data_IF_813222921277
#
_entry.id   IF_813222921277
#
_cell.length_a   1.000
_cell.length_b   1.000
_cell.length_c   1.000
_cell.angle_alpha   90.00
_cell.angle_beta   90.00
_cell.angle_gamma   90.00
#
_symmetry.space_group_name_H-M   'P 1'
#
loop_
_entity.id
_entity.type
_entity.pdbx_description
1 polymer ?
#
# COMPACT_ATOMS: atom_id res chain seq x y z
N UNK A 1 -29.33 73.43 14.61
CA UNK A 1 -29.16 71.85 15.19
C UNK A 1 -28.58 70.79 13.94
N UNK A 2 -27.30 71.21 14.01
CA UNK A 2 -26.00 70.74 13.09
C UNK A 2 -25.21 69.34 13.62
N UNK A 3 -25.20 68.48 12.77
CA UNK A 3 -24.33 67.48 13.51
C UNK A 3 -22.71 67.40 13.59
N UNK A 4 -22.39 67.11 14.30
CA UNK A 4 -20.72 67.06 14.44
C UNK A 4 -19.99 66.50 13.51
N UNK A 5 -19.02 67.20 12.94
CA UNK A 5 -18.01 66.45 12.26
C UNK A 5 -16.87 65.34 13.08
N UNK A 6 -17.06 64.16 12.03
CA UNK A 6 -16.19 63.06 12.93
C UNK A 6 -14.51 63.33 12.03
N UNK A 7 -13.50 63.48 13.00
CA UNK A 7 -11.97 62.88 12.40
C UNK A 7 -11.63 61.80 12.42
N UNK A 8 -10.37 61.63 11.52
CA UNK A 8 -10.24 60.20 11.30
C UNK A 8 -9.11 60.18 12.22
N UNK A 9 -9.32 58.27 12.52
CA UNK A 9 -8.45 58.14 13.40
C UNK A 9 -7.14 57.14 12.18
N UNK A 10 -5.73 57.77 12.81
CA UNK A 10 -4.32 57.00 12.26
C UNK A 10 -4.53 55.55 12.29
N UNK A 11 -4.51 55.12 11.49
CA UNK A 11 -3.73 53.56 11.76
C UNK A 11 -2.25 53.73 11.62
N UNK A 12 -1.72 53.47 12.35
CA UNK A 12 -0.31 53.09 12.24
C UNK A 12 0.38 51.40 11.88
N UNK A 13 1.40 52.16 11.48
CA UNK A 13 2.12 50.50 10.19
C UNK A 13 2.85 49.74 11.60
N UNK A 14 2.98 48.22 11.21
CA UNK A 14 4.17 47.24 11.07
C UNK A 14 5.11 46.70 12.26
N UNK A 15 4.41 45.78 12.71
CA UNK A 15 4.96 44.81 13.13
C UNK A 15 5.40 43.64 12.49
N UNK A 16 7.42 43.65 12.61
CA UNK A 16 7.88 42.49 11.79
C UNK A 16 7.55 41.43 12.47
N UNK A 17 7.22 40.41 11.64
CA UNK A 17 7.34 38.75 11.88
C UNK A 17 8.42 38.50 11.39
N UNK A 18 9.68 38.09 11.93
CA UNK A 18 10.85 37.25 11.38
C UNK A 18 10.49 35.71 11.36
N UNK A 19 10.25 35.48 10.04
CA UNK A 19 10.17 33.56 9.87
C UNK A 19 11.70 33.23 10.10
N UNK A 20 11.57 32.21 11.66
CA UNK A 20 12.66 31.65 11.51
C UNK A 20 12.63 30.40 10.70
N UNK A 21 13.70 30.14 9.77
CA UNK A 21 14.38 28.71 9.76
C UNK A 21 14.33 27.12 9.28
N UNK A 22 13.59 27.16 7.79
CA UNK A 22 13.78 25.96 7.50
C UNK A 22 14.64 25.00 7.77
N UNK A 23 14.00 23.40 8.29
CA UNK A 23 14.98 22.65 8.51
C UNK A 23 15.71 21.90 7.70
N UNK A 24 17.19 21.32 8.06
CA UNK A 24 18.20 21.17 7.06
C UNK A 24 17.53 19.64 6.69
N UNK A 25 17.61 18.77 5.70
CA UNK A 25 17.42 17.18 5.78
C UNK A 25 18.93 16.68 6.48
N UNK A 26 18.45 15.61 7.39
CA UNK A 26 19.23 14.86 7.48
C UNK A 26 19.60 13.59 6.70
N UNK A 27 21.05 13.34 6.73
CA UNK A 27 21.52 12.18 5.45
C UNK A 27 20.51 10.72 6.07
N UNK A 28 20.26 9.93 5.17
CA UNK A 28 19.66 8.49 5.40
C UNK A 28 20.75 7.72 5.32
N UNK A 29 21.19 7.07 6.67
CA UNK A 29 21.89 6.07 6.69
C UNK A 29 22.06 5.18 6.15
N UNK A 30 22.30 4.51 5.24
CA UNK A 30 22.52 3.11 4.05
C UNK A 30 23.20 1.76 5.28
N UNK A 31 21.67 2.14 5.79
CA UNK A 31 21.81 0.28 6.44
C UNK A 31 21.50 -0.89 5.85
N UNK A 32 22.14 -1.76 5.47
CA UNK A 32 21.95 -3.11 4.86
C UNK A 32 20.88 -3.72 5.73
N UNK A 33 19.87 -4.00 4.74
CA UNK A 33 19.05 -4.68 5.33
C UNK A 33 19.25 -6.30 4.40
N UNK A 34 19.92 -6.99 5.44
CA UNK A 34 19.64 -8.60 5.09
C UNK A 34 18.44 -8.66 4.67
N UNK A 35 18.12 -9.36 3.72
CA UNK A 35 16.35 -9.84 2.68
C UNK A 35 16.56 -11.07 3.32
N UNK A 36 15.49 -11.37 4.00
CA UNK A 36 15.71 -12.65 4.53
C UNK A 36 14.61 -13.07 3.16
N UNK A 37 14.68 -14.38 2.68
CA UNK A 37 14.00 -14.79 1.26
C UNK A 37 12.71 -15.02 1.63
N UNK A 38 11.33 -14.76 1.45
CA UNK A 38 10.55 -15.24 1.35
C UNK A 38 10.16 -15.97 0.54
N UNK A 39 9.65 -17.81 0.72
CA UNK A 39 9.95 -18.44 -0.25
C UNK A 39 8.07 -18.26 -0.72
N UNK A 40 7.88 -17.32 -1.81
CA UNK A 40 6.59 -17.70 -2.21
C UNK A 40 6.47 -18.66 -3.39
N UNK A 41 5.92 -20.12 -3.11
CA UNK A 41 6.05 -21.15 -4.01
C UNK A 41 5.08 -20.56 -5.46
N UNK A 42 5.28 -20.18 -6.36
CA UNK A 42 4.45 -20.07 -7.44
C UNK A 42 4.39 -21.71 -8.35
N UNK A 43 3.21 -21.38 -8.30
CA UNK A 43 2.20 -22.58 -9.01
C UNK A 43 2.92 -22.38 -10.63
N UNK A 44 4.07 -23.15 -11.12
CA UNK A 44 3.98 -22.84 -12.86
C UNK A 44 3.05 -23.68 -13.33
N UNK A 45 2.65 -23.03 -14.45
CA UNK A 45 2.01 -23.34 -15.58
C UNK A 45 2.86 -23.48 -16.61
N UNK A 46 3.03 -24.97 -17.38
CA UNK A 46 4.45 -24.87 -18.56
C UNK A 46 3.72 -24.15 -19.87
N UNK A 47 4.71 -23.45 -20.52
CA UNK A 47 5.00 -22.83 -21.50
C UNK A 47 5.01 -23.92 -22.77
N UNK A 48 4.27 -23.79 -24.02
CA UNK A 48 4.33 -24.46 -24.98
C UNK A 48 4.24 -23.47 -25.93
N UNK A 49 5.50 -23.22 -26.86
CA UNK A 49 5.34 -22.05 -28.19
C UNK A 49 4.68 -22.25 -29.04
N UNK A 50 4.23 -21.48 -29.22
CA UNK A 50 3.48 -21.35 -30.88
C UNK A 50 4.83 -21.08 -31.61
N UNK A 51 4.96 -21.40 -32.50
CA UNK A 51 5.46 -21.62 -33.82
C UNK A 51 4.37 -21.41 -35.18
N UNK A 52 4.82 -19.97 -35.45
CA UNK A 52 4.03 -19.90 -36.58
C UNK A 52 4.67 -20.36 -37.82
N UNK A 53 4.55 -21.48 -38.72
CA UNK A 53 4.49 -21.93 -39.73
C UNK A 53 3.48 -21.20 -40.99
N UNK A 54 3.89 -20.79 -41.94
CA UNK A 54 3.53 -20.75 -43.10
C UNK A 54 2.65 -22.18 -44.12
N UNK A 55 1.39 -21.57 -44.90
CA UNK A 55 1.04 -22.24 -45.88
C UNK A 55 0.26 -23.63 -45.80
N UNK A 56 -0.39 -23.98 -46.75
CA UNK A 56 -0.43 -23.28 -48.17
C UNK A 56 -1.90 -23.09 -48.31
N UNK A 57 -2.59 -22.78 -50.30
CA UNK A 57 -3.61 -22.30 -50.52
C UNK A 57 -4.90 -23.75 -50.21
N UNK A 58 -6.05 -22.76 -50.76
CA UNK A 58 -6.91 -23.96 -50.24
C UNK A 58 -7.89 -23.66 -51.45
N UNK A 59 -8.41 -23.81 -52.48
CA UNK A 59 -9.36 -23.55 -53.11
C UNK A 59 -10.71 -23.34 -53.17
N UNK A 60 -11.38 -22.48 -53.78
CA UNK A 60 -12.99 -22.02 -53.44
C UNK A 60 -13.72 -23.00 -54.01
N UNK A 61 -15.07 -23.50 -53.74
CA UNK A 61 -16.16 -24.05 -54.08
C UNK A 61 -17.09 -22.80 -54.23
N UNK A 62 -17.55 -22.45 -55.91
CA UNK A 62 -18.53 -21.96 -56.43
C UNK A 62 -19.94 -22.16 -55.49
N UNK A 63 -20.77 -21.39 -55.66
CA UNK A 63 -22.31 -21.50 -55.72
C UNK A 63 -23.07 -21.33 -54.55
N UNK A 64 -24.80 -20.28 -54.84
CA UNK A 64 -25.45 -19.83 -55.82
C UNK A 64 -25.82 -19.29 -55.71
N UNK A 65 -26.12 -17.89 -56.69
CA UNK A 65 -27.14 -16.69 -56.84
C UNK A 65 -28.41 -16.99 -56.10
N UNK A 66 -28.77 -15.98 -55.08
CA UNK A 66 -30.02 -15.87 -54.76
C UNK A 66 -30.81 -14.19 -55.04
N UNK A 67 -31.59 -14.25 -56.02
CA UNK A 67 -31.94 -13.09 -56.25
C UNK A 67 -33.41 -13.18 -55.48
N UNK A 68 -33.75 -12.50 -54.55
CA UNK A 68 -35.44 -12.05 -54.17
C UNK A 68 -35.45 -10.83 -54.21
N UNK A 69 -35.91 -10.01 -55.06
CA UNK A 69 -37.07 -8.88 -55.04
C UNK A 69 -37.15 -8.15 -53.67
N UNK A 70 -37.11 -7.00 -54.20
CA UNK A 70 -38.21 -5.28 -53.58
C UNK A 70 -39.41 -5.69 -53.59
N UNK A 71 -39.69 -5.16 -52.08
CA UNK A 71 -41.65 -4.76 -52.47
C UNK A 71 -41.57 -3.43 -50.86
N UNK A 72 -41.81 -2.59 -51.11
CA UNK A 72 -41.92 -1.51 -50.10
C UNK A 72 -43.60 -1.61 -49.47
N UNK A 73 -43.33 -1.08 -48.02
CA UNK A 73 -44.25 -0.04 -47.96
C UNK A 73 -44.58 0.00 -46.23
N UNK A 74 -44.44 1.49 -45.76
CA UNK A 74 -44.55 2.31 -44.76
C UNK A 74 -45.67 1.56 -43.58
N UNK A 75 -45.92 2.52 -42.79
CA UNK A 75 -45.75 3.90 -42.27
C UNK A 75 -45.16 4.25 -40.27
N UNK A 76 -44.35 4.74 -40.47
CA UNK A 76 -44.39 5.90 -39.22
C UNK A 76 -45.75 6.30 -38.70
N UNK A 77 -45.62 5.56 -37.18
CA UNK A 77 -46.43 7.42 -36.32
C UNK A 77 -46.24 6.66 -34.82
N UNK A 78 -45.96 7.30 -33.50
CA UNK A 78 -45.88 7.33 -32.31
C UNK A 78 -45.25 6.16 -31.38
N UNK A 79 -44.91 6.36 -30.47
CA UNK A 79 -45.35 7.00 -28.91
C UNK A 79 -44.18 6.83 -28.15
N UNK A 80 -43.87 8.34 -27.76
CA UNK A 80 -43.50 8.71 -26.86
C UNK A 80 -43.47 7.76 -25.19
N UNK A 81 -42.76 7.05 -24.76
CA UNK A 81 -43.04 5.98 -23.65
C UNK A 81 -41.83 6.31 -22.79
N UNK A 82 -41.86 7.21 -21.64
CA UNK A 82 -40.87 7.52 -20.71
C UNK A 82 -40.30 6.34 -19.71
N UNK A 83 -39.27 5.73 -20.06
CA UNK A 83 -39.06 4.48 -18.83
C UNK A 83 -38.33 5.52 -17.81
N UNK A 84 -38.69 5.93 -16.83
CA UNK A 84 -37.93 6.50 -15.50
C UNK A 84 -37.44 4.89 -14.98
N UNK A 85 -35.73 5.47 -15.31
CA UNK A 85 -35.61 3.97 -14.32
C UNK A 85 -35.32 4.83 -13.02
N UNK A 86 -35.25 3.88 -12.14
CA UNK A 86 -34.87 4.62 -10.39
C UNK A 86 -33.94 4.76 -9.87
N UNK A 87 -33.21 5.73 -9.66
CA UNK A 87 -32.09 6.37 -8.98
C UNK A 87 -31.62 4.91 -8.16
N UNK A 88 -30.68 4.50 -8.11
CA UNK A 88 -29.88 3.55 -7.45
C UNK A 88 -29.44 4.32 -6.74
N UNK A 89 -29.88 4.40 -5.19
CA UNK A 89 -29.26 4.83 -4.17
C UNK A 89 -27.73 3.97 -3.53
N UNK A 90 -26.63 3.87 -3.71
CA UNK A 90 -25.87 3.37 -3.53
C UNK A 90 -25.84 3.36 -1.63
N UNK A 91 -26.66 2.50 -1.02
CA UNK A 91 -26.95 2.31 0.48
C UNK A 91 -25.30 1.71 0.92
N UNK A 92 -24.07 3.02 1.31
CA UNK A 92 -23.11 2.41 2.24
C UNK A 92 -23.11 0.69 2.72
N UNK A 93 -22.42 -0.54 1.67
CA UNK A 93 -21.71 -1.56 2.45
C UNK A 93 -20.68 -1.24 2.71
N UNK A 94 -20.52 -0.78 3.88
CA UNK A 94 -19.04 -0.91 4.76
C UNK A 94 -19.34 -1.00 6.10
N UNK A 95 -19.86 -1.75 6.90
CA UNK A 95 -19.63 -2.33 7.96
C UNK A 95 -20.02 -3.30 8.37
N UNK A 96 -19.73 -4.30 8.41
CA UNK A 96 -20.36 -5.72 8.43
C UNK A 96 -19.34 -6.57 8.13
N UNK A 97 -17.73 -7.03 8.62
CA UNK A 97 -17.37 -7.88 8.57
C UNK A 97 -16.05 -7.60 9.87
N UNK A 98 -15.72 -8.38 10.87
CA UNK A 98 -15.07 -8.54 11.76
C UNK A 98 -15.45 -8.42 13.32
N UNK A 99 -16.39 -8.68 13.56
CA UNK A 99 -16.51 -9.22 15.03
C UNK A 99 -16.34 -10.17 15.70
N UNK A 100 -15.63 -11.11 15.74
CA UNK A 100 -15.93 -12.47 16.38
C UNK A 100 -14.78 -12.94 16.40
N UNK A 101 -13.47 -12.36 17.53
CA UNK A 101 -12.51 -13.11 18.11
C UNK A 101 -12.58 -13.06 19.87
N UNK A 102 -13.95 -14.07 20.12
CA UNK A 102 -14.33 -13.97 21.55
C UNK A 102 -12.81 -14.66 22.33
N UNK A 103 -11.98 -13.90 22.90
CA UNK A 103 -11.20 -14.80 23.97
C UNK A 103 -11.91 -14.72 25.22
N UNK A 104 -13.02 -16.56 25.22
CA UNK A 104 -13.24 -16.95 26.57
C UNK A 104 -12.02 -17.15 27.30
N UNK A 105 -11.65 -16.28 28.35
CA UNK A 105 -10.46 -16.80 29.63
C UNK A 105 -11.29 -18.07 30.20
N UNK A 106 -11.32 -18.97 29.64
CA UNK A 106 -11.38 -19.99 31.05
C UNK A 106 -9.95 -19.69 31.83
N UNK A 107 -10.77 -19.82 33.20
CA UNK A 107 -9.80 -19.78 34.22
C UNK A 107 -9.41 -21.30 34.73
N UNK A 108 -8.04 -21.46 34.44
CA UNK A 108 -7.53 -23.29 34.94
C UNK A 108 -7.99 -22.77 36.79
N UNK A 109 -9.03 -23.82 37.48
CA UNK A 109 -8.83 -23.83 38.30
C UNK A 109 -7.82 -24.86 39.00
N UNK A 110 -6.31 -24.72 39.46
CA UNK A 110 -5.44 -25.76 39.61
C UNK A 110 -5.69 -26.17 40.80
N UNK A 111 -6.63 -27.03 41.11
CA UNK A 111 -6.34 -28.02 42.74
C UNK A 111 -5.38 -28.33 43.18
N UNK A 112 -4.68 -28.18 43.86
CA UNK A 112 -3.45 -28.79 44.85
C UNK A 112 -4.11 -30.06 45.77
N UNK A 113 -4.08 -31.32 45.58
CA UNK A 113 -4.36 -32.12 46.16
C UNK A 113 -2.72 -32.14 47.39
N UNK A 114 -3.41 -32.43 48.49
CA UNK A 114 -2.35 -32.65 49.60
C UNK A 114 -2.03 -33.76 49.50
N UNK A 115 -0.57 -34.65 49.43
CA UNK A 115 -0.10 -35.82 49.41
C UNK A 115 0.97 -35.80 50.63
N UNK A 116 0.43 -36.00 51.82
CA UNK A 116 0.73 -35.78 52.92
C UNK A 116 1.63 -37.29 53.16
N UNK A 117 2.96 -37.56 52.79
CA UNK A 117 3.97 -38.39 52.80
C UNK A 117 4.72 -38.84 54.21
N UNK A 118 3.84 -39.58 55.13
CA UNK A 118 4.34 -40.13 56.51
C UNK A 118 5.89 -40.60 56.28
N UNK A 119 6.87 -41.07 56.47
CA UNK A 119 8.07 -41.61 56.53
C UNK A 119 8.73 -41.27 57.88
N UNK A 120 8.07 -42.26 59.06
CA UNK A 120 8.85 -42.67 60.49
C UNK A 120 9.74 -44.08 60.14
N UNK A 121 11.02 -43.56 60.38
CA UNK A 121 12.63 -44.76 60.13
C UNK A 121 13.07 -44.49 61.81
N UNK A 122 13.20 -45.45 62.19
CA UNK A 122 13.79 -45.66 63.51
C UNK A 122 15.14 -46.49 63.51
N UNK A 123 15.69 -45.73 64.47
CA UNK A 123 17.40 -46.54 65.23
C UNK A 123 18.48 -46.85 64.65
N UNK A 124 19.25 -46.65 65.51
CA UNK A 124 19.55 -46.76 66.76
C UNK A 124 20.77 -45.80 67.40
N UNK A 125 20.79 -45.66 69.10
CA UNK A 125 21.75 -45.18 69.73
C UNK A 125 23.32 -45.47 69.10
N UNK A 126 24.27 -45.23 69.66
CA UNK A 126 25.36 -45.37 70.20
C UNK A 126 26.23 -44.32 71.32
N UNK A 127 26.64 -44.93 72.16
CA UNK A 127 26.89 -44.24 73.20
C UNK A 127 27.85 -43.46 73.16
N UNK A 128 28.29 -42.77 74.38
CA UNK A 128 29.22 -42.03 74.77
C UNK A 128 30.53 -42.76 74.72
N UNK A 129 31.84 -41.85 74.41
CA UNK A 129 33.07 -41.51 75.15
C UNK A 129 33.04 -40.54 76.03
N UNK A 130 33.61 -40.28 77.43
CA UNK A 130 34.32 -39.56 77.70
C UNK A 130 34.61 -37.84 77.82
N UNK A 131 33.83 -37.32 78.93
CA UNK A 131 33.89 -35.90 79.45
C UNK A 131 35.33 -35.71 79.41
N UNK A 132 36.04 -34.98 78.59
CA UNK A 132 36.91 -34.01 79.14
C UNK A 132 36.23 -32.61 79.52
N UNK A 133 36.81 -32.09 80.50
CA UNK A 133 36.25 -30.92 80.93
C UNK A 133 36.45 -29.58 80.05
N UNK A 134 35.81 -29.70 78.94
CA UNK A 134 36.11 -28.18 77.98
C UNK A 134 35.39 -27.32 78.73
N UNK A 135 36.08 -26.04 79.11
CA UNK A 135 35.91 -24.73 79.16
C UNK A 135 34.52 -24.40 78.43
N UNK A 136 33.30 -23.89 78.76
CA UNK A 136 31.98 -24.11 78.06
C UNK A 136 32.48 -22.12 77.50
N UNK A 137 32.89 -22.24 76.31
CA UNK A 137 32.41 -21.58 75.26
C UNK A 137 31.21 -21.63 74.57
N UNK A 138 30.46 -20.08 74.85
CA UNK A 138 29.51 -20.13 74.60
C UNK A 138 28.77 -20.50 72.99
N UNK A 139 28.33 -21.09 72.86
CA UNK A 139 27.71 -21.74 71.57
C UNK A 139 26.76 -20.21 71.19
N UNK A 140 27.58 -19.81 69.78
CA UNK A 140 26.41 -18.58 69.42
C UNK A 140 25.87 -19.06 68.06
N UNK A 141 24.77 -18.70 68.15
CA UNK A 141 24.45 -18.95 66.91
C UNK A 141 25.15 -18.64 65.72
N UNK A 142 25.42 -19.60 64.34
CA UNK A 142 26.04 -18.89 63.38
C UNK A 142 25.76 -17.45 63.03
N UNK A 143 26.45 -16.76 62.83
CA UNK A 143 26.44 -14.93 62.06
C UNK A 143 26.02 -15.26 60.88
N UNK A 144 24.84 -14.49 60.53
CA UNK A 144 24.77 -14.65 58.60
C UNK A 144 25.57 -14.03 58.12
N UNK A 145 25.55 -14.13 56.29
CA UNK A 145 26.72 -13.78 55.65
C UNK A 145 25.98 -12.55 54.99
N UNK A 146 26.62 -11.29 54.86
CA UNK A 146 25.93 -10.48 53.90
C UNK A 146 26.26 -10.66 52.67
N UNK A 147 25.23 -10.89 51.88
CA UNK A 147 25.17 -10.92 50.43
C UNK A 147 25.43 -9.66 49.57
N UNK A 148 27.16 -9.44 48.99
CA UNK A 148 27.46 -8.32 48.24
C UNK A 148 26.99 -8.36 46.78
N UNK A 149 25.90 -7.64 46.83
CA UNK A 149 25.60 -7.79 45.29
C UNK A 149 25.70 -6.33 44.54
N UNK A 150 26.98 -6.82 43.11
CA UNK A 150 27.43 -5.29 42.56
C UNK A 150 26.45 -4.67 41.83
N UNK A 151 25.04 -5.63 41.36
CA UNK A 151 24.53 -5.02 40.24
C UNK A 151 23.35 -4.23 40.16
N UNK A 152 23.25 -3.27 41.30
CA UNK A 152 21.92 -2.52 41.32
C UNK A 152 21.33 -3.08 43.04
N UNK A 153 20.23 -2.65 42.39
CA UNK A 153 18.99 -3.25 43.62
C UNK A 153 18.64 -5.23 43.23
N UNK A 154 18.81 -5.38 44.04
CA UNK A 154 19.11 -7.45 44.55
C UNK A 154 17.10 -6.88 44.14
N UNK A 155 16.12 -6.62 44.04
CA UNK A 155 15.06 -6.88 43.79
C UNK A 155 14.80 -6.96 42.30
N UNK A 156 15.53 -6.07 41.70
CA UNK A 156 15.30 -5.86 39.96
C UNK A 156 16.66 -6.61 39.30
N UNK A 157 17.49 -6.91 40.20
CA UNK A 157 18.66 -7.73 39.17
C UNK A 157 19.33 -9.25 39.42
N UNK A 158 18.65 -9.79 40.88
CA UNK A 158 18.22 -10.87 41.14
C UNK A 158 17.38 -11.82 40.52
N UNK A 159 17.91 -13.33 39.91
CA UNK A 159 17.11 -14.04 39.19
C UNK A 159 16.00 -14.74 40.11
N UNK A 160 15.30 -14.36 40.83
CA UNK A 160 14.28 -14.58 42.16
C UNK A 160 13.75 -15.94 41.62
N UNK A 161 13.38 -16.30 40.38
CA UNK A 161 12.50 -17.37 40.11
C UNK A 161 13.37 -18.82 40.27
N UNK A 162 15.12 -18.87 40.00
CA UNK A 162 15.74 -19.86 40.41
C UNK A 162 15.34 -20.34 41.90
N UNK A 163 15.19 -19.37 42.82
CA UNK A 163 14.37 -20.23 44.42
C UNK A 163 13.85 -21.26 43.80
N UNK A 164 12.60 -20.83 43.15
CA UNK A 164 11.86 -21.44 43.04
C UNK A 164 11.83 -23.15 42.15
N UNK A 165 12.69 -22.77 41.36
CA UNK A 165 12.88 -23.69 40.23
C UNK A 165 13.34 -25.03 40.96
N UNK A 166 14.55 -24.09 41.69
CA UNK A 166 15.90 -25.52 42.27
C UNK A 166 16.35 -24.76 43.45
N UNK A 167 15.34 -25.30 44.58
CA UNK A 167 15.85 -24.48 45.48
C UNK A 167 16.99 -24.62 46.79
N UNK A 168 17.39 -26.02 46.20
CA UNK A 168 19.07 -26.75 46.63
C UNK A 168 20.10 -26.38 45.60
N UNK A 169 19.99 -25.78 44.39
CA UNK A 169 20.78 -25.79 42.93
C UNK A 169 21.68 -24.73 43.96
N UNK A 170 21.19 -23.91 44.46
CA UNK A 170 22.55 -22.30 44.74
C UNK A 170 22.97 -22.63 45.76
N UNK A 171 22.74 -23.91 46.75
CA UNK A 171 23.40 -24.07 48.05
C UNK A 171 23.24 -23.15 49.27
N UNK A 172 22.86 -22.16 48.91
CA UNK A 172 21.93 -21.10 50.20
C UNK A 172 20.46 -20.53 50.06
N UNK A 173 20.63 -19.95 50.90
CA UNK A 173 18.70 -19.41 51.28
C UNK A 173 19.13 -18.08 51.63
N UNK A 174 18.09 -16.96 51.54
CA UNK A 174 17.71 -15.77 52.35
C UNK A 174 17.38 -15.90 53.58
N UNK A 175 18.31 -15.30 54.33
CA UNK A 175 17.92 -15.50 56.33
C UNK A 175 16.97 -14.30 56.88
N UNK A 176 17.63 -13.01 55.99
CA UNK A 176 17.23 -11.69 56.43
C UNK A 176 17.57 -10.87 55.26
N UNK A 177 16.07 -9.82 55.31
CA UNK A 177 16.66 -8.44 54.99
C UNK A 177 16.51 -7.36 55.80
N UNK A 178 18.02 -6.46 55.52
CA UNK A 178 17.86 -5.31 56.78
C UNK A 178 17.49 -4.14 56.14
N UNK A 179 17.57 -2.83 56.32
CA UNK A 179 17.72 -1.52 55.85
C UNK A 179 16.75 -1.03 55.04
N UNK A 180 15.82 -1.89 54.80
CA UNK A 180 14.34 -1.77 53.80
C UNK A 180 15.17 -2.28 52.39
N UNK A 181 15.77 -3.49 52.24
CA UNK A 181 16.34 -4.72 51.15
C UNK A 181 17.47 -3.49 50.86
N UNK A 182 18.12 -2.65 51.23
CA UNK A 182 19.91 -2.66 50.80
C UNK A 182 20.91 -3.36 51.47
N UNK A 183 20.55 -4.23 52.82
CA UNK A 183 20.95 -5.80 53.05
C UNK A 183 20.42 -6.58 52.86
N UNK A 184 20.92 -7.42 52.29
CA UNK A 184 20.26 -8.99 52.16
C UNK A 184 21.42 -9.83 52.98
N UNK A 185 21.02 -10.60 53.64
CA UNK A 185 21.97 -11.86 54.59
C UNK A 185 21.79 -13.34 53.70
N UNK A 186 22.36 -14.05 53.58
CA UNK A 186 22.21 -15.34 53.13
C UNK A 186 22.91 -16.39 53.85
N UNK A 187 22.37 -17.82 53.96
CA UNK A 187 22.77 -18.95 55.20
C UNK A 187 23.04 -19.72 54.03
N UNK A 188 23.96 -20.86 54.27
CA UNK A 188 24.25 -22.33 53.37
C UNK A 188 23.40 -23.25 53.75
N UNK A 189 22.73 -23.90 52.98
CA UNK A 189 21.84 -24.97 53.23
C UNK A 189 22.92 -25.89 54.30
N UNK A 190 23.65 -26.12 53.98
CA UNK A 190 25.17 -26.79 54.77
C UNK A 190 25.67 -26.13 56.22
N UNK A 191 24.30 -25.01 56.54
CA UNK A 191 24.60 -24.42 57.91
C UNK A 191 25.08 -25.36 59.15
N UNK A 192 26.16 -25.01 60.22
CA UNK A 192 26.79 -25.64 61.46
C UNK A 192 25.33 -25.39 62.40
N UNK A 193 24.53 -24.47 62.11
CA UNK A 193 23.82 -23.52 62.60
C UNK A 193 24.69 -22.61 64.61
N UNK A 194 25.31 -23.64 64.45
CA UNK A 194 25.92 -22.73 65.80
C UNK A 194 27.75 -22.84 65.69
N UNK A 195 28.59 -21.81 66.09
CA UNK A 195 29.50 -21.22 65.70
C UNK A 195 30.68 -21.05 67.27
N UNK A 196 31.84 -21.25 67.45
CA UNK A 196 32.53 -21.29 68.63
C UNK A 196 33.21 -19.95 67.93
N UNK A 197 32.89 -18.81 68.27
CA UNK A 197 33.56 -17.24 67.88
C UNK A 197 32.25 -15.95 67.42
N UNK A 198 33.13 -15.32 66.70
CA UNK A 198 31.90 -13.99 65.80
C UNK A 198 31.49 -14.42 64.31
N UNK A 199 32.68 -15.03 63.92
CA UNK A 199 32.28 -15.47 62.30
C UNK A 199 31.85 -16.25 62.08
N UNK A 200 30.99 -16.60 60.58
CA UNK A 200 30.36 -17.43 60.13
C UNK A 200 31.08 -18.48 59.91
N UNK A 201 29.74 -19.75 59.92
CA UNK A 201 30.92 -21.51 59.86
C UNK A 201 31.91 -21.40 58.23
N UNK A 202 32.47 -22.06 58.37
CA UNK A 202 32.99 -22.34 57.10
C UNK A 202 31.98 -22.68 55.61
N UNK A 203 31.03 -23.60 55.78
CA UNK A 203 29.91 -23.91 55.08
C UNK A 203 29.17 -21.87 54.66
N UNK A 204 29.25 -21.47 55.55
CA UNK A 204 28.47 -20.29 54.70
C UNK A 204 29.04 -19.78 54.59
N UNK A 205 30.52 -19.32 55.13
CA UNK A 205 31.93 -18.53 54.34
C UNK A 205 32.04 -18.86 52.96
N UNK A 206 31.94 -20.26 52.49
CA UNK A 206 31.86 -20.75 51.06
C UNK A 206 31.31 -20.19 49.91
N UNK A 207 29.75 -20.02 50.60
CA UNK A 207 28.68 -18.83 49.58
C UNK A 207 28.91 -18.28 48.95
N UNK A 208 29.98 -16.92 49.62
CA UNK A 208 30.24 -16.37 48.90
C UNK A 208 31.74 -16.60 47.84
N UNK A 209 32.37 -17.58 48.02
CA UNK A 209 33.02 -17.76 47.02
C UNK A 209 32.72 -18.95 45.70
N UNK A 210 31.20 -19.56 46.20
CA UNK A 210 30.52 -20.41 45.49
C UNK A 210 30.04 -20.29 44.12
N UNK A 211 30.47 -21.58 43.38
CA UNK A 211 30.40 -21.03 41.74
C UNK A 211 29.08 -20.69 41.44
N UNK A 212 28.18 -21.31 42.21
CA UNK A 212 26.64 -20.85 41.94
C UNK A 212 26.34 -19.12 41.99
N UNK A 213 26.96 -18.76 42.87
CA UNK A 213 27.00 -17.29 43.09
C UNK A 213 27.66 -16.37 41.96
N UNK A 214 28.50 -17.06 41.62
CA UNK A 214 29.29 -16.64 40.29
C UNK A 214 29.03 -16.44 39.79
N UNK A 215 28.42 -17.28 38.76
CA UNK A 215 27.62 -17.93 37.68
C UNK A 215 26.13 -16.97 37.57
N UNK A 216 25.56 -16.82 38.77
CA UNK A 216 24.59 -15.67 38.61
C UNK A 216 24.52 -14.69 38.43
N UNK A 217 26.14 -14.06 39.37
CA UNK A 217 26.43 -12.78 39.09
C UNK A 217 27.21 -12.33 37.38
N UNK A 218 27.61 -13.69 36.90
CA UNK A 218 27.87 -13.52 35.32
C UNK A 218 26.34 -13.38 34.22
N UNK A 219 26.26 -14.10 34.61
CA UNK A 219 24.37 -14.22 34.04
C UNK A 219 23.21 -12.81 34.31
N UNK A 220 23.72 -12.27 35.49
CA UNK A 220 23.22 -10.53 35.38
C UNK A 220 23.89 -9.57 34.43
N UNK A 221 25.22 -9.46 34.06
CA UNK A 221 25.84 -9.00 32.84
C UNK A 221 25.30 -9.28 31.62
N UNK A 222 25.49 -10.33 31.09
CA UNK A 222 25.34 -10.97 29.97
C UNK A 222 24.48 -12.14 29.49
N UNK A 223 23.26 -12.36 29.03
CA UNK A 223 22.69 -13.51 29.01
C UNK A 223 22.61 -13.62 27.44
N UNK A 224 22.80 -14.91 26.89
CA UNK A 224 22.64 -14.91 25.64
C UNK A 224 21.10 -15.20 24.98
N UNK A 225 20.89 -14.54 24.18
CA UNK A 225 19.10 -14.58 23.66
C UNK A 225 18.65 -16.09 23.66
N UNK A 226 19.62 -16.89 23.33
CA UNK A 226 18.94 -18.45 23.26
C UNK A 226 18.34 -19.10 24.90
N UNK A 227 18.98 -18.24 25.99
CA UNK A 227 19.43 -19.40 27.79
C UNK A 227 17.46 -18.92 28.04
N UNK A 228 17.03 -20.23 28.35
CA UNK A 228 15.71 -20.49 29.14
C UNK A 228 15.42 -18.98 29.71
N UNK A 229 14.07 -18.46 29.96
CA UNK A 229 13.68 -17.06 30.05
C UNK A 229 13.94 -17.15 32.00
N UNK A 230 13.89 -18.76 32.57
CA UNK A 230 13.74 -18.75 33.54
C UNK A 230 14.97 -18.28 34.14
N UNK A 231 16.28 -18.28 33.67
CA UNK A 231 17.00 -17.28 34.13
C UNK A 231 17.40 -16.08 33.89
N UNK A 232 16.41 -14.92 33.42
CA UNK A 232 16.71 -14.06 33.34
C UNK A 232 16.04 -13.00 34.48
N UNK A 233 16.65 -12.06 34.92
CA UNK A 233 16.58 -11.29 36.13
C UNK A 233 15.13 -10.59 35.87
N UNK A 234 14.75 -9.53 36.56
CA UNK A 234 13.33 -8.50 36.48
C UNK A 234 13.70 -7.84 35.40
N UNK A 235 14.75 -7.26 35.41
CA UNK A 235 14.93 -6.13 33.91
C UNK A 235 14.74 -6.55 32.78
N UNK A 236 15.26 -7.35 32.48
CA UNK A 236 16.03 -8.20 31.35
C UNK A 236 14.77 -8.90 30.72
N UNK A 237 13.76 -9.15 32.01
CA UNK A 237 12.53 -9.84 31.51
C UNK A 237 11.54 -8.57 30.90
N UNK A 238 11.59 -7.45 31.71
CA UNK A 238 10.30 -6.36 31.24
C UNK A 238 11.33 -6.14 29.85
N UNK A 239 12.30 -6.08 29.64
CA UNK A 239 13.12 -5.18 28.35
C UNK A 239 12.74 -6.21 26.97
N UNK A 240 12.81 -7.40 27.69
CA UNK A 240 12.29 -8.58 26.78
C UNK A 240 10.73 -8.77 26.48
N UNK A 241 9.98 -8.12 27.12
CA UNK A 241 8.51 -8.30 27.28
C UNK A 241 8.23 -6.80 26.56
N UNK A 242 9.23 -5.71 26.92
CA UNK A 242 9.10 -4.67 25.77
C UNK A 242 9.23 -4.58 23.99
N UNK A 243 10.24 -5.17 23.71
CA UNK A 243 10.67 -5.67 22.75
C UNK A 243 9.37 -6.72 22.16
N UNK A 244 9.15 -7.69 22.36
CA UNK A 244 8.07 -8.38 21.86
C UNK A 244 6.73 -7.43 21.62
N UNK A 245 6.33 -6.41 22.60
CA UNK A 245 5.31 -5.29 22.65
C UNK A 245 5.72 -4.45 21.12
N UNK A 246 7.14 -4.09 20.91
CA UNK A 246 7.06 -3.15 19.60
C UNK A 246 7.29 -4.12 18.60
N UNK A 247 7.70 -5.55 18.74
CA UNK A 247 7.37 -6.05 17.80
C UNK A 247 6.06 -6.38 16.75
N UNK A 248 5.40 -6.71 18.46
CA UNK A 248 3.71 -6.60 17.79
C UNK A 248 2.89 -5.71 17.24
N UNK A 249 3.75 -4.00 18.29
CA UNK A 249 2.79 -2.86 17.24
C UNK A 249 3.29 -2.91 15.76
N UNK A 250 4.93 -3.23 15.72
CA UNK A 250 5.36 -3.09 14.40
C UNK A 250 4.44 -4.28 13.28
N UNK A 251 3.78 -5.42 13.77
CA UNK A 251 3.33 -6.22 13.15
C UNK A 251 1.33 -6.05 12.60
N UNK A 252 0.90 -5.26 13.89
CA UNK A 252 -0.22 -4.69 13.58
C UNK A 252 -0.04 -3.19 12.55
N UNK A 253 1.00 -2.27 12.64
CA UNK A 253 1.06 -1.55 11.69
C UNK A 253 0.84 -1.98 10.27
N UNK A 254 1.78 -3.33 9.98
CA UNK A 254 2.08 -3.55 8.82
C UNK A 254 0.66 -4.47 8.43
N UNK A 255 0.45 -4.83 9.15
CA UNK A 255 -1.51 -4.93 8.87
C UNK A 255 -2.14 -4.43 8.24
N UNK A 256 -2.04 -3.06 8.84
CA UNK A 256 -3.19 -1.81 8.57
C UNK A 256 -2.82 -1.40 7.70
N UNK A 257 -1.22 -1.24 7.16
CA UNK A 257 -0.90 -0.77 5.94
C UNK A 257 -1.34 -2.21 4.78
N UNK A 258 -1.28 -2.88 4.92
CA UNK A 258 -1.74 -4.24 4.31
C UNK A 258 -3.55 -4.06 3.78
N UNK A 259 -4.17 -3.87 4.50
CA UNK A 259 -5.54 -3.64 4.65
C UNK A 259 -6.01 -2.60 3.84
N UNK A 260 -4.80 -1.37 4.02
CA UNK A 260 -5.35 -0.23 3.35
C UNK A 260 -4.98 0.10 1.48
N UNK A 261 -4.08 -0.96 1.93
CA UNK A 261 -3.88 -1.39 -0.04
C UNK A 261 -4.51 -2.27 -0.47
N UNK A 262 -5.00 -3.39 0.32
CA UNK A 262 -6.13 -4.31 -0.42
C UNK A 262 -7.45 -2.96 -0.51
N UNK A 263 -8.11 -2.52 0.60
CA UNK A 263 -9.36 -1.43 0.19
C UNK A 263 -9.12 -0.84 -1.16
N UNK A 264 -7.75 -0.14 -1.36
CA UNK A 264 -7.36 0.51 -2.55
C UNK A 264 -7.54 -0.52 -4.03
N UNK A 265 -6.59 -1.42 -3.85
CA UNK A 265 -7.36 -2.21 -4.91
C UNK A 265 -8.72 -2.92 -5.34
N UNK A 266 -9.18 -3.04 -4.02
CA UNK A 266 -10.80 -3.07 -3.99
C UNK A 266 -11.78 -2.02 -5.27
N UNK A 267 -11.39 -0.67 -4.79
CA UNK A 267 -11.87 0.23 -5.19
C UNK A 267 -11.97 0.23 -6.80
N UNK A 268 -10.38 0.23 -6.93
CA UNK A 268 -9.80 0.35 -8.40
C UNK A 268 -10.57 -0.93 -9.42
N UNK A 269 -10.24 -1.86 -9.16
CA UNK A 269 -11.46 -3.02 -9.49
C UNK A 269 -12.65 -2.50 -9.62
N UNK A 270 -13.67 -1.95 -8.89
CA UNK A 270 -14.93 -1.63 -8.46
C UNK A 270 -14.81 -0.61 -9.60
N UNK A 271 -14.03 0.60 -9.33
CA UNK A 271 -14.04 1.85 -10.66
C UNK A 271 -14.05 1.08 -12.20
N UNK A 272 -12.86 0.26 -12.48
CA UNK A 272 -12.71 -0.51 -13.75
C UNK A 272 -14.03 -1.11 -14.28
N UNK A 273 -14.48 -2.15 -13.59
CA UNK A 273 -15.79 -2.19 -13.66
C UNK A 273 -16.84 -1.96 -13.85
N UNK A 274 -17.07 -0.29 -13.42
CA UNK A 274 -17.75 0.49 -13.95
C UNK A 274 -17.64 0.93 -15.51
N UNK A 275 -16.41 1.22 -15.83
CA UNK A 275 -15.82 2.14 -17.17
C UNK A 275 -16.43 1.32 -17.68
N UNK A 276 -15.66 -0.57 -17.71
CA UNK A 276 -16.49 -1.41 -18.63
C UNK A 276 -17.29 -1.67 -19.15
N UNK A 277 -18.26 -1.67 -17.93
CA UNK A 277 -19.95 -1.26 -18.00
C UNK A 277 -20.47 -0.30 -18.85
N UNK A 278 -19.77 1.25 -18.89
CA UNK A 278 -20.58 2.04 -19.30
C UNK A 278 -19.51 1.94 -20.78
N UNK A 279 -18.57 1.62 -21.24
CA UNK A 279 -18.22 1.51 -22.06
C UNK A 279 -19.31 0.54 -22.80
N UNK A 280 -19.56 -0.99 -22.45
CA UNK A 280 -20.53 -1.74 -23.13
C UNK A 280 -22.25 -1.63 -23.16
N UNK A 281 -22.92 -0.16 -22.17
CA UNK A 281 -23.60 0.10 -22.05
C UNK A 281 -24.08 1.11 -23.17
N UNK A 282 -22.97 1.70 -23.90
CA UNK A 282 -23.04 3.69 -24.72
C UNK A 282 -22.10 3.10 -26.43
N UNK A 283 -22.95 2.70 -26.94
CA UNK A 283 -22.35 2.25 -28.61
C UNK A 283 -22.60 4.08 -29.48
N UNK A 284 -21.23 4.70 -28.39
CA UNK A 284 -21.44 6.23 -29.26
C UNK A 284 -20.02 6.52 -29.89
N UNK A 285 -19.51 6.30 -31.01
CA UNK A 285 -18.17 6.60 -31.57
C UNK A 285 -17.45 7.90 -30.79
N UNK A 286 -18.56 8.51 -30.20
CA UNK A 286 -17.55 9.45 -29.05
C UNK A 286 -17.12 9.37 -27.89
N UNK A 287 -18.02 7.85 -27.79
CA UNK A 287 -16.86 7.63 -25.92
C UNK A 287 -15.56 6.89 -26.39
N UNK A 288 -15.98 6.20 -27.65
CA UNK A 288 -14.45 5.82 -28.14
C UNK A 288 -13.30 6.65 -28.06
N UNK A 289 -13.65 7.93 -29.00
CA UNK A 289 -12.94 8.92 -29.25
C UNK A 289 -11.98 9.95 -27.78
N UNK A 290 -13.12 10.13 -26.70
CA UNK A 290 -13.07 10.27 -25.28
C UNK A 290 -12.07 9.47 -24.60
N UNK A 291 -12.36 8.19 -24.52
CA UNK A 291 -11.42 7.14 -24.07
C UNK A 291 -9.90 7.14 -24.36
N UNK A 292 -9.92 7.38 -26.26
CA UNK A 292 -8.36 7.64 -26.57
C UNK A 292 -7.46 8.89 -26.62
N UNK A 293 -8.42 9.52 -26.40
CA UNK A 293 -7.69 10.91 -26.06
C UNK A 293 -7.69 11.10 -24.33
N UNK A 294 -8.13 10.58 -23.55
CA UNK A 294 -7.82 10.39 -22.08
C UNK A 294 -6.70 8.95 -21.92
N UNK A 295 -7.00 8.20 -22.69
CA UNK A 295 -5.72 7.41 -22.53
C UNK A 295 -4.35 7.78 -22.94
N UNK A 296 -4.29 8.77 -24.12
CA UNK A 296 -3.26 9.44 -25.09
C UNK A 296 -2.30 10.74 -23.35
N UNK A 297 -3.44 10.86 -22.90
CA UNK A 297 -3.33 11.84 -21.78
C UNK A 297 -2.97 11.14 -20.37
N UNK A 298 -2.76 9.81 -20.47
CA UNK A 298 -2.25 8.89 -19.39
C UNK A 298 -3.87 9.31 -18.29
N UNK A 299 -4.87 9.57 -18.58
CA UNK A 299 -5.67 9.75 -17.47
C UNK A 299 -5.56 8.46 -16.61
N UNK A 300 -6.32 8.46 -15.22
CA UNK A 300 -6.62 7.50 -14.67
C UNK A 300 -8.13 7.36 -14.97
N UNK A 301 -8.57 5.75 -14.74
CA UNK A 301 -9.96 5.07 -15.02
C UNK A 301 -10.82 6.52 -14.65
N UNK A 302 -10.88 6.49 -13.48
CA UNK A 302 -11.95 7.73 -12.39
C UNK A 302 -12.21 8.76 -13.59
N UNK A 303 -10.82 9.47 -13.49
CA UNK A 303 -11.15 10.44 -14.87
C UNK A 303 -11.87 10.24 -16.03
N UNK A 304 -11.20 8.97 -16.54
CA UNK A 304 -12.07 8.46 -17.94
C UNK A 304 -13.86 8.79 -17.51
N UNK A 305 -14.17 7.64 -16.51
CA UNK A 305 -15.31 7.91 -16.16
C UNK A 305 -15.81 9.66 -15.72
N UNK A 306 -15.51 9.91 -15.11
CA UNK A 306 -15.61 11.48 -14.90
C UNK A 306 -15.74 12.28 -16.17
N UNK A 307 -14.91 12.36 -17.54
CA UNK A 307 -14.83 12.46 -18.39
C UNK A 307 -16.54 11.98 -19.43
N UNK A 308 -17.19 10.69 -19.27
CA UNK A 308 -18.11 10.09 -19.84
C UNK A 308 -19.29 10.83 -18.95
N UNK A 309 -19.14 10.70 -17.86
CA UNK A 309 -20.25 12.23 -17.26
C UNK A 309 -20.71 12.83 -17.39
N UNK A 310 -19.38 13.61 -17.54
CA UNK A 310 -19.10 15.15 -17.58
C UNK A 310 -19.91 15.16 -19.27
N UNK A 311 -19.76 13.73 -20.62
CA UNK A 311 -20.51 14.35 -22.06
C UNK A 311 -21.62 13.80 -22.01
N UNK A 312 -22.05 13.19 -21.18
CA UNK A 312 -23.41 12.23 -20.59
C UNK A 312 -24.35 13.21 -20.48
N UNK A 313 -23.46 14.28 -19.33
CA UNK A 313 -24.57 15.15 -18.53
C UNK A 313 -24.56 16.60 -20.00
N UNK A 314 -23.42 16.49 -21.22
CA UNK A 314 -23.68 17.16 -21.47
C UNK A 314 -23.02 18.57 -21.55
N UNK A 315 -22.09 18.40 -20.82
CA UNK A 315 -21.19 19.41 -19.64
C UNK A 315 -20.07 19.61 -20.72
N UNK A 316 -19.42 18.69 -21.02
CA UNK A 316 -18.07 18.73 -21.60
C UNK A 316 -18.60 18.76 -23.49
N UNK A 317 -17.99 19.41 -23.87
CA UNK A 317 -18.31 18.79 -25.70
C UNK A 317 -16.46 18.63 -25.99
N UNK A 318 -16.38 17.42 -26.03
CA UNK A 318 -14.84 16.61 -26.75
C UNK A 318 -14.91 16.65 -27.96
N UNK A 319 -14.59 17.32 -28.67
CA UNK A 319 -14.74 17.33 -30.11
C UNK A 319 -13.39 16.59 -31.13
N UNK A 320 -13.09 15.26 -30.70
CA UNK A 320 -12.01 15.15 -31.67
C UNK A 320 -12.38 14.57 -33.07
N UNK A 321 -12.22 15.34 -33.87
CA UNK A 321 -12.88 14.82 -35.68
C UNK A 321 -11.80 13.72 -36.07
N UNK A 322 -12.14 12.76 -36.86
CA UNK A 322 -11.39 11.26 -37.33
C UNK A 322 -10.67 12.45 -38.75
N UNK A 323 -10.14 12.01 -39.35
CA UNK A 323 -10.21 12.42 -41.37
C UNK A 323 -11.13 12.26 -41.94
N UNK A 324 -12.20 11.01 -41.57
CA UNK A 324 -13.33 10.84 -42.43
C UNK A 324 -14.26 11.83 -42.13
N UNK A 325 -14.55 12.73 -40.73
CA UNK A 325 -15.30 13.71 -40.39
C UNK A 325 -15.08 15.13 -41.15
N UNK A 326 -13.72 15.13 -41.20
CA UNK A 326 -12.93 16.27 -42.02
C UNK A 326 -13.38 16.39 -43.72
N UNK A 327 -13.28 14.56 -44.42
CA UNK A 327 -13.58 14.57 -45.77
C UNK A 327 -15.16 14.45 -45.81
N UNK A 328 -15.97 14.34 -44.92
CA UNK A 328 -17.41 14.31 -44.68
C UNK A 328 -18.04 15.93 -44.78
N UNK A 329 -17.47 16.38 -44.07
CA UNK A 329 -17.59 18.03 -43.66
C UNK A 329 -17.58 18.42 -44.87
N UNK A 330 -16.11 18.56 -45.36
CA UNK A 330 -15.54 19.24 -46.94
C UNK A 330 -16.61 18.48 -48.06
N UNK A 331 -17.03 17.61 -48.14
CA UNK A 331 -18.02 17.32 -49.37
C UNK A 331 -19.17 17.84 -48.99
N UNK A 332 -19.87 18.00 -47.83
CA UNK A 332 -21.09 18.38 -47.12
C UNK A 332 -20.52 20.06 -47.18
N UNK A 333 -19.71 20.64 -47.51
CA UNK A 333 -19.66 21.95 -47.64
C UNK A 333 -19.88 22.03 -48.97
N UNK A 334 -18.97 21.48 -50.05
CA UNK A 334 -19.32 21.55 -51.38
C UNK A 334 -20.90 21.51 -52.35
N UNK A 335 -21.04 20.77 -51.70
CA UNK A 335 -22.86 19.79 -52.07
C UNK A 335 -23.70 20.96 -51.76
N UNK A 336 -23.92 21.21 -49.98
CA UNK A 336 -24.54 22.52 -49.46
C UNK A 336 -24.34 23.87 -49.26
N UNK A 337 -23.06 23.92 -49.48
CA UNK A 337 -22.83 24.91 -48.84
C UNK A 337 -22.63 25.17 -47.29
N UNK A 338 -22.11 26.35 -46.94
CA UNK A 338 -21.99 26.76 -45.13
C UNK A 338 -22.96 26.42 -45.04
N UNK A 339 -24.04 26.36 -44.62
CA UNK A 339 -25.78 26.01 -44.39
C UNK A 339 -25.65 24.88 -43.74
N UNK A 340 -25.57 23.91 -44.71
CA UNK A 340 -25.50 22.79 -44.59
C UNK A 340 -24.62 21.98 -43.65
N UNK A 341 -23.25 22.76 -43.97
CA UNK A 341 -22.20 22.03 -43.00
C UNK A 341 -22.38 22.74 -41.06
N UNK A 342 -23.07 23.76 -40.94
CA UNK A 342 -24.05 24.28 -40.11
C UNK A 342 -24.99 23.43 -39.57
N UNK A 343 -26.19 23.05 -40.03
CA UNK A 343 -27.01 22.13 -39.73
C UNK A 343 -26.19 20.80 -39.34
N UNK A 344 -25.13 20.33 -39.76
CA UNK A 344 -25.33 18.72 -39.64
C UNK A 344 -23.76 18.81 -38.72
N UNK A 345 -23.19 19.87 -38.33
CA UNK A 345 -22.45 20.21 -36.99
C UNK A 345 -23.47 20.29 -35.78
N UNK A 346 -24.82 20.75 -36.14
CA UNK A 346 -25.65 20.58 -34.76
C UNK A 346 -26.49 19.51 -34.32
N UNK A 347 -26.53 18.42 -36.16
CA UNK A 347 -27.60 17.40 -35.96
C UNK A 347 -26.35 16.42 -35.50
N UNK A 348 -25.40 16.20 -36.61
CA UNK A 348 -24.33 15.12 -36.44
C UNK A 348 -23.07 14.98 -35.73
N UNK A 349 -22.78 16.66 -35.44
CA UNK A 349 -21.78 16.74 -34.38
C UNK A 349 -20.24 16.88 -35.45
N UNK A 350 -20.69 17.17 -37.20
CA UNK A 350 -19.61 17.75 -37.67
C UNK A 350 -18.66 18.74 -37.73
N UNK A 351 -17.34 18.71 -38.00
CA UNK A 351 -16.89 19.15 -37.51
C UNK A 351 -17.19 21.20 -38.01
N UNK A 352 -17.06 22.29 -37.31
CA UNK A 352 -16.87 23.02 -37.62
C UNK A 352 -16.55 23.68 -38.98
N UNK A 353 -17.32 24.83 -39.73
CA UNK A 353 -16.88 25.35 -40.73
C UNK A 353 -15.07 25.69 -41.03
N UNK A 354 -14.75 26.65 -39.64
CA UNK A 354 -13.13 27.10 -39.12
C UNK A 354 -12.09 26.08 -39.93
N UNK A 355 -13.17 24.77 -38.69
CA UNK A 355 -12.03 23.60 -38.92
C UNK A 355 -11.72 22.45 -39.82
N UNK A 356 -12.79 23.10 -40.76
CA UNK A 356 -13.16 22.13 -41.86
C UNK A 356 -11.57 22.96 -42.99
N UNK A 357 -11.81 24.37 -43.06
CA UNK A 357 -10.97 24.90 -43.83
C UNK A 357 -9.70 25.12 -43.32
N UNK A 358 -9.48 25.09 -41.59
CA UNK A 358 -7.93 24.52 -41.39
C UNK A 358 -7.35 23.12 -41.80
N UNK A 359 -8.35 22.03 -42.18
CA UNK A 359 -7.77 21.00 -42.46
C UNK A 359 -8.33 20.43 -43.81
N UNK A 360 -8.73 21.39 -44.24
CA UNK A 360 -9.37 21.17 -45.63
C UNK A 360 -7.44 21.05 -46.97
N UNK A 361 -7.00 20.38 -47.70
CA UNK A 361 -6.25 20.81 -48.49
C UNK A 361 -6.27 21.92 -49.18
N UNK A 362 -5.38 23.04 -48.94
CA UNK A 362 -5.16 24.34 -49.69
C UNK A 362 -4.29 24.03 -51.20
N UNK A 363 -5.09 23.98 -52.14
CA UNK A 363 -4.41 24.09 -53.36
C UNK A 363 -3.88 25.01 -53.38
N UNK A 364 -2.82 25.45 -53.96
CA UNK A 364 -2.27 26.86 -54.29
C UNK A 364 -2.00 26.55 -55.67
N UNK A 365 -3.12 27.14 -56.34
CA UNK A 365 -3.05 27.52 -57.76
C UNK A 365 -2.06 28.83 -58.14
N UNK A 366 -0.95 28.55 -58.98
CA UNK A 366 0.24 29.61 -59.20
C UNK A 366 -0.63 30.23 -60.60
N UNK A 367 -1.02 31.58 -60.49
CA UNK A 367 -1.82 32.15 -61.75
C UNK A 367 -0.41 32.87 -62.75
N UNK A 368 -0.91 32.45 -63.99
CA UNK A 368 0.36 32.63 -64.80
C UNK A 368 0.09 34.17 -65.16
N UNK A 369 0.79 35.18 -64.70
CA UNK A 369 0.82 36.45 -65.70
C UNK A 369 0.99 36.19 -67.38
N UNK A 370 0.03 36.82 -68.07
CA UNK A 370 0.47 36.88 -69.72
C UNK A 370 -0.16 35.19 -70.33
N UNK A 371 1.07 34.63 -70.91
CA UNK A 371 0.87 33.55 -71.61
C UNK A 371 1.47 32.45 -70.77
N UNK A 372 0.25 30.87 -70.60
CA UNK A 372 0.31 30.19 -69.85
C UNK A 372 1.53 29.81 -69.78
N UNK A 373 2.70 29.44 -69.09
CA UNK A 373 3.70 28.84 -68.91
C UNK A 373 3.50 27.60 -68.23
N UNK A 374 4.33 26.40 -68.76
CA UNK A 374 4.56 25.11 -68.86
C UNK A 374 4.43 24.64 -67.84
N UNK A 375 5.66 25.73 -66.70
CA UNK A 375 6.04 25.69 -65.49
C UNK A 375 4.90 25.45 -63.86
N UNK A 376 3.78 27.00 -64.47
CA UNK A 376 3.23 27.13 -63.95
C UNK A 376 2.25 25.72 -63.66
N UNK A 377 1.65 25.37 -65.17
CA UNK A 377 0.60 24.29 -65.26
C UNK A 377 0.70 23.10 -64.24
N UNK A 378 2.12 22.77 -64.76
CA UNK A 378 3.36 21.65 -63.65
C UNK A 378 2.76 21.57 -62.03
N UNK A 379 3.30 22.80 -61.58
CA UNK A 379 2.96 23.63 -59.94
C UNK A 379 1.55 23.37 -60.22
N UNK A 380 0.59 23.44 -60.85
CA UNK A 380 -1.06 23.56 -60.17
C UNK A 380 -1.08 22.00 -60.59
N UNK A 381 -1.20 21.44 -61.01
CA UNK A 381 -1.21 20.13 -61.39
C UNK A 381 -1.01 18.94 -60.28
N UNK A 382 1.02 19.15 -59.80
CA UNK A 382 1.33 18.79 -58.44
C UNK A 382 0.66 18.78 -57.57
N UNK A 383 0.26 20.19 -57.37
CA UNK A 383 -0.62 20.77 -55.93
C UNK A 383 -2.30 20.25 -56.06
N UNK A 384 -2.37 19.94 -56.85
CA UNK A 384 -4.17 19.38 -56.72
C UNK A 384 -4.30 17.78 -56.83
N UNK A 385 -3.28 16.97 -57.18
CA UNK A 385 -3.33 15.62 -57.51
C UNK A 385 -2.25 14.90 -56.38
N UNK A 386 -1.08 16.18 -55.71
CA UNK A 386 -0.52 15.08 -54.62
C UNK A 386 0.50 14.87 -55.60
N UNK A 387 1.68 14.26 -54.40
CA UNK A 387 2.85 13.24 -55.09
C UNK A 387 1.91 11.76 -54.83
N UNK A 388 1.58 11.88 -56.15
CA UNK A 388 1.39 9.81 -55.83
C UNK A 388 2.38 9.16 -55.86
N UNK A 389 2.70 8.53 -54.82
CA UNK A 389 4.03 7.16 -55.12
C UNK A 389 3.28 6.05 -56.32
N UNK A 390 3.68 6.64 -57.35
CA UNK A 390 3.43 5.37 -58.08
C UNK A 390 4.53 4.52 -58.28
N UNK A 391 3.85 3.54 -57.16
CA UNK A 391 4.29 2.23 -57.15
C UNK A 391 3.75 1.06 -58.43
N UNK A 392 2.89 2.07 -59.10
CA UNK A 392 2.43 1.13 -60.22
C UNK A 392 2.33 2.36 -61.23
N UNK A 393 3.13 2.42 -62.26
CA UNK A 393 2.88 3.21 -63.58
C UNK A 393 1.83 2.70 -64.86
N UNK A 394 0.55 2.49 -64.05
CA UNK A 394 -0.64 2.67 -65.07
C UNK A 394 -0.41 4.17 -66.03
N UNK A 395 -0.03 4.04 -67.09
CA UNK A 395 -0.13 4.97 -67.84
C UNK A 395 -1.99 5.45 -67.79
N UNK A 396 -2.34 6.88 -67.59
CA UNK A 396 -3.55 7.22 -67.35
C UNK A 396 -3.13 8.83 -68.32
N UNK A 397 -4.24 8.36 -69.22
CA UNK A 397 -4.75 9.85 -70.31
C UNK A 397 -5.45 10.52 -69.73
N UNK A 398 -4.89 12.02 -69.63
CA UNK A 398 -6.17 12.86 -69.38
C UNK A 398 -6.20 13.82 -70.44
N UNK A 399 -7.66 14.27 -70.66
CA UNK A 399 -8.36 15.53 -71.64
C UNK A 399 -8.27 16.62 -70.53
N UNK A 400 -7.25 17.26 -71.01
CA UNK A 400 -7.84 18.98 -70.63
C UNK A 400 -8.64 19.65 -71.57
N UNK A 401 -9.37 20.04 -70.83
CA UNK A 401 -10.12 21.02 -72.03
C UNK A 401 -10.50 22.37 -71.70
N UNK A 402 -9.66 23.24 -72.33
CA UNK A 402 -9.57 24.87 -71.90
C UNK A 402 -10.83 25.99 -72.23
N UNK A 403 -11.56 26.80 -71.76
CA UNK A 403 -12.48 27.25 -72.39
C UNK A 403 -12.52 28.48 -71.50
N UNK A 404 -12.50 30.01 -72.35
CA UNK A 404 -12.77 31.36 -71.84
C UNK A 404 -14.17 31.48 -70.68
N UNK A 405 -13.72 32.03 -69.50
CA UNK A 405 -15.14 32.60 -68.79
C UNK A 405 -14.76 33.87 -68.56
N UNK A 406 -16.06 34.78 -69.19
CA UNK A 406 -16.17 36.52 -69.07
C UNK A 406 -16.46 36.61 -67.54
N UNK A 407 -15.80 37.39 -66.91
CA UNK A 407 -15.86 37.41 -65.57
C UNK A 407 -16.85 39.24 -65.77
N UNK A 408 -17.66 39.62 -64.80
CA UNK A 408 -17.80 40.83 -65.00
C UNK A 408 -16.95 41.68 -63.98
N UNK A 409 -16.21 42.98 -64.89
CA UNK A 409 -15.45 43.97 -64.16
C UNK A 409 -15.84 44.45 -63.86
#
# INVERSE_FOLDING_TARGET
>A
MVPPSISPIALSDSDSLEIRGSPTPLPLGKGDIQAFPIIIEAFSTPNSPCSVRSSPDFDAPALPNVEMHLSSSLPMDAVFSRCSTPLYSPQSLSNALVTSLGTTEENPSVSFDDEETDRSLYSPGVSKPRSIQQTSSARLKCPEIMLNWPHGSLFNTYPWQLHAYHPNSLGFYFSGIKENGSEFWIRSVSCDEYVIGENACLPCHAVETSQGLQKLQACVQEIDKSTNHGYYNFEQLRGLANEYRDRMNQYRLSTMNLQRQVGNLVISIGDHRHFIMAVATADIPRIRQLVQVALAQNASSKEIVRCIDMVVLGVAKTYSYEKRGFDLGLLCLQLGGPKLVYALNHAAGLPSLSSIHEHAIKCNVVISNGNPKTTDIQANIKSFWGFQQTDHISKKGHLLLIDEINLEE
#
